data_IF_215633544515
#
_entry.id   IF_215633544515
#
_cell.length_a   1.000
_cell.length_b   1.000
_cell.length_c   1.000
_cell.angle_alpha   90.00
_cell.angle_beta   90.00
_cell.angle_gamma   90.00
#
_symmetry.space_group_name_H-M   'P 1'
#
loop_
_entity.id
_entity.type
_entity.pdbx_description
1 polymer ?
#
# COMPACT_ATOMS: atom_id res chain seq x y z
N UNK A 1 -10.57 13.79 -0.56
CA UNK A 1 -9.80 12.98 0.57
C UNK A 1 -10.78 11.88 1.59
N UNK A 2 -10.42 10.76 0.97
CA UNK A 2 -10.68 9.56 1.50
C UNK A 2 -9.51 8.11 1.51
N UNK A 3 -9.56 7.80 2.00
CA UNK A 3 -8.77 6.28 2.43
C UNK A 3 -9.20 5.53 1.64
N UNK A 4 -8.62 4.14 0.89
CA UNK A 4 -9.33 3.55 0.40
C UNK A 4 -9.01 2.08 1.79
N UNK A 5 -9.89 1.56 2.14
CA UNK A 5 -10.06 0.72 2.48
C UNK A 5 -10.39 -0.86 2.32
N UNK A 6 -9.24 -1.45 2.76
CA UNK A 6 -9.25 -2.62 2.47
C UNK A 6 -9.40 -3.88 3.83
N UNK A 7 -10.88 -5.18 3.72
CA UNK A 7 -10.62 -5.88 4.22
C UNK A 7 -9.49 -7.35 4.19
N UNK A 8 -8.32 -7.69 4.11
CA UNK A 8 -7.84 -8.55 4.24
C UNK A 8 -7.69 -9.75 4.74
N UNK A 9 -7.95 -10.82 4.28
CA UNK A 9 -8.02 -11.85 4.81
C UNK A 9 -6.84 -12.48 5.30
N UNK A 10 -6.61 -13.31 5.97
CA UNK A 10 -5.46 -13.83 6.59
C UNK A 10 -4.99 -15.15 6.69
N UNK A 11 -4.65 -15.90 6.37
CA UNK A 11 -4.01 -17.26 6.41
C UNK A 11 -3.64 -17.80 7.61
N UNK A 12 -3.91 -19.36 8.14
CA UNK A 12 -3.09 -19.67 9.17
C UNK A 12 -1.61 -19.77 9.17
N UNK A 13 -1.14 -20.01 7.81
CA UNK A 13 0.09 -20.16 7.86
C UNK A 13 0.88 -18.97 6.85
N UNK A 14 -0.01 -17.39 7.62
CA UNK A 14 0.57 -16.28 7.64
C UNK A 14 1.74 -15.77 8.94
N UNK A 15 1.14 -17.16 10.01
CA UNK A 15 1.54 -16.53 11.48
C UNK A 15 3.01 -17.64 11.36
N UNK A 16 3.73 -16.88 12.14
CA UNK A 16 5.37 -17.75 12.48
C UNK A 16 5.27 -18.52 13.56
N UNK A 17 6.04 -19.29 14.40
CA UNK A 17 6.55 -19.99 15.40
C UNK A 17 5.98 -19.15 16.57
N UNK A 18 6.17 -17.84 16.74
CA UNK A 18 5.44 -17.19 17.76
C UNK A 18 4.27 -16.47 18.21
N UNK A 19 3.28 -17.22 17.04
CA UNK A 19 1.89 -16.87 16.97
C UNK A 19 1.45 -15.62 16.39
N UNK A 20 2.53 -14.86 15.66
CA UNK A 20 2.27 -13.57 15.25
C UNK A 20 2.37 -13.48 13.65
N UNK A 21 1.76 -12.95 13.15
CA UNK A 21 1.79 -12.34 12.14
C UNK A 21 3.76 -12.17 11.19
N UNK A 22 4.03 -12.99 10.53
CA UNK A 22 5.45 -12.99 9.99
C UNK A 22 5.29 -11.58 9.66
N UNK A 23 6.81 -10.67 9.54
CA UNK A 23 6.70 -9.80 8.82
C UNK A 23 6.82 -9.80 7.40
N UNK A 24 7.11 -10.65 7.13
CA UNK A 24 7.41 -10.76 5.39
C UNK A 24 5.97 -10.88 5.10
N UNK A 25 5.34 -11.59 5.97
CA UNK A 25 3.74 -11.61 5.29
C UNK A 25 2.89 -10.19 5.49
N UNK A 26 3.15 -9.87 6.21
CA UNK A 26 2.87 -8.51 6.47
C UNK A 26 2.63 -7.58 4.98
N UNK A 27 3.74 -7.51 4.46
CA UNK A 27 4.10 -6.99 3.25
C UNK A 27 3.38 -7.70 2.68
N UNK A 28 3.00 -9.35 2.22
CA UNK A 28 2.51 -9.42 1.11
C UNK A 28 0.99 -9.38 1.21
N UNK A 29 0.03 -8.91 2.72
CA UNK A 29 -0.97 -8.60 2.96
C UNK A 29 -1.13 -6.92 2.42
N UNK A 30 -0.28 -6.27 2.61
CA UNK A 30 -0.36 -4.68 1.99
C UNK A 30 0.18 -5.19 0.46
N UNK A 31 0.70 -5.90 0.34
CA UNK A 31 -0.17 -6.22 -1.59
C UNK A 31 -1.00 -6.53 -1.66
N UNK A 32 -1.70 -7.36 -1.47
CA UNK A 32 -3.48 -8.09 -1.48
C UNK A 32 -4.50 -6.72 -1.24
N UNK A 33 -4.23 -5.95 -0.74
CA UNK A 33 -4.68 -4.84 -0.29
C UNK A 33 -4.48 -3.58 -1.31
N UNK A 34 -3.18 -3.29 -1.54
CA UNK A 34 -2.97 -2.73 -2.96
C UNK A 34 -3.59 -3.55 -4.24
N UNK A 35 -3.75 -4.70 -4.58
CA UNK A 35 -4.46 -5.21 -5.69
C UNK A 35 -5.53 -4.69 -5.65
N UNK A 36 -6.03 -4.37 -4.49
CA UNK A 36 -7.69 -3.94 -4.44
C UNK A 36 -7.94 -2.48 -4.68
N UNK A 37 -7.04 -1.94 -4.39
CA UNK A 37 -7.03 -0.55 -4.85
C UNK A 37 -6.95 -0.43 -6.39
N UNK A 38 -5.52 -0.69 -7.10
CA UNK A 38 -4.80 -0.41 -7.87
C UNK A 38 -5.77 -1.11 -9.30
N UNK A 39 -6.18 -2.56 -9.09
CA UNK A 39 -6.70 -3.49 -10.16
C UNK A 39 -8.30 -3.26 -10.14
N UNK A 40 -8.68 -3.79 -8.91
CA UNK A 40 -10.46 -3.50 -8.60
C UNK A 40 -10.65 -2.69 -8.69
N UNK A 41 -10.75 -1.51 -8.21
CA UNK A 41 -11.41 -0.65 -7.21
C UNK A 41 -11.32 0.59 -8.69
N UNK A 42 -9.71 0.45 -9.35
CA UNK A 42 -9.22 1.48 -10.60
C UNK A 42 -9.90 0.81 -11.73
N UNK A 43 -10.33 -0.48 -11.47
CA UNK A 43 -10.98 -0.85 -12.98
C UNK A 43 -12.63 -0.78 -12.67
N UNK A 44 -13.30 -0.83 -11.68
CA UNK A 44 -14.00 0.11 -11.10
C UNK A 44 -14.92 1.34 -11.61
N UNK A 45 -13.93 2.31 -11.75
CA UNK A 45 -13.47 3.75 -12.08
C UNK A 45 -13.29 3.56 -13.37
N UNK A 46 -13.09 2.65 -14.12
CA UNK A 46 -12.37 2.83 -15.65
C UNK A 46 -11.06 2.81 -16.03
N UNK A 47 -10.26 2.83 -14.71
CA UNK A 47 -8.74 2.81 -15.13
C UNK A 47 -8.28 1.58 -15.31
N UNK A 48 -7.79 1.30 -16.20
CA UNK A 48 -7.28 0.03 -16.59
C UNK A 48 -5.95 -0.02 -16.78
N UNK A 49 -5.10 1.06 -16.86
CA UNK A 49 -3.94 0.88 -17.33
C UNK A 49 -2.52 0.41 -16.22
N UNK A 50 -3.03 0.26 -15.21
CA UNK A 50 -2.18 0.03 -14.07
C UNK A 50 -1.71 -1.40 -14.35
N UNK A 51 -3.06 -2.94 -15.06
CA UNK A 51 -2.41 -4.03 -15.04
C UNK A 51 -1.56 -4.07 -16.32
N UNK A 52 -0.96 -3.19 -17.03
CA UNK A 52 -0.30 -3.14 -18.31
C UNK A 52 1.24 -3.24 -18.15
N UNK A 53 1.41 -2.66 -16.50
CA UNK A 53 2.64 -2.52 -15.40
C UNK A 53 2.80 -1.48 -14.38
N UNK A 54 3.10 -1.99 -13.38
CA UNK A 54 3.00 -1.23 -12.12
C UNK A 54 4.17 -1.84 -10.96
N UNK A 55 5.32 -1.50 -11.08
CA UNK A 55 6.43 -1.86 -10.53
C UNK A 55 6.48 -1.56 -8.66
N UNK A 56 7.25 -1.99 -8.15
CA UNK A 56 7.38 -1.69 -6.75
C UNK A 56 9.08 -0.98 -6.77
N UNK A 57 9.12 0.15 -7.16
CA UNK A 57 10.47 0.61 -6.63
C UNK A 57 11.00 1.18 -5.46
N UNK A 58 10.32 0.93 -4.50
CA UNK A 58 11.09 0.70 -2.93
C UNK A 58 9.29 0.93 -1.90
N UNK A 59 10.19 0.06 -1.05
CA UNK A 59 9.24 -0.17 0.60
C UNK A 59 10.16 0.38 1.64
N UNK A 60 8.92 0.82 2.54
CA UNK A 60 9.31 1.05 4.07
C UNK A 60 7.90 0.58 4.59
N UNK A 61 8.55 -0.06 5.51
CA UNK A 61 7.78 -0.68 6.84
C UNK A 61 8.03 -0.88 7.98
N UNK A 62 7.38 0.04 9.08
CA UNK A 62 7.18 -0.07 10.49
C UNK A 62 6.34 -0.77 11.37
N UNK A 63 6.98 -1.76 12.42
CA UNK A 63 6.35 -2.51 13.02
C UNK A 63 6.47 -1.84 14.19
N UNK A 64 5.15 -1.73 14.67
CA UNK A 64 4.44 -0.95 16.00
C UNK A 64 4.50 -1.96 17.17
N UNK A 65 3.53 -3.08 16.86
CA UNK A 65 3.49 -4.21 17.72
C UNK A 65 2.89 -5.07 16.97
N UNK A 66 3.31 -6.30 17.22
CA UNK A 66 2.83 -7.65 16.86
C UNK A 66 1.18 -7.74 16.59
N UNK A 67 0.89 -8.52 15.52
CA UNK A 67 -0.12 -8.48 15.14
C UNK A 67 -0.29 -10.14 15.52
N UNK A 68 -1.82 -10.87 16.36
CA UNK A 68 -1.89 -12.33 16.97
C UNK A 68 -2.87 -12.58 15.41
N UNK A 69 -2.94 -13.83 15.32
CA UNK A 69 -3.92 -14.35 14.13
C UNK A 69 -5.28 -13.82 14.38
N UNK A 70 -6.00 -13.11 13.25
CA UNK A 70 -6.95 -12.87 12.86
C UNK A 70 -7.46 -13.80 11.67
N UNK A 71 -8.92 -13.52 11.85
CA UNK A 71 -9.45 -13.99 10.36
C UNK A 71 -9.06 -12.83 9.27
N UNK A 72 -9.29 -11.76 9.48
CA UNK A 72 -8.81 -10.85 8.42
C UNK A 72 -8.43 -9.97 9.25
N UNK A 73 -7.40 -8.83 8.40
CA UNK A 73 -6.96 -7.37 8.93
C UNK A 73 -7.52 -6.03 8.01
N UNK A 74 -7.68 -5.20 8.88
CA UNK A 74 -8.50 -3.94 8.24
C UNK A 74 -6.59 -3.37 7.59
N UNK A 75 -6.92 -2.69 6.65
CA UNK A 75 -5.71 -2.05 5.67
C UNK A 75 -6.11 -0.89 5.36
N UNK A 76 -5.92 0.16 5.41
CA UNK A 76 -5.94 1.72 4.90
C UNK A 76 -5.16 2.22 3.85
N UNK A 77 -5.55 2.60 3.07
CA UNK A 77 -4.42 3.09 1.93
C UNK A 77 -5.04 4.61 1.30
N UNK A 78 -3.80 5.22 1.33
CA UNK A 78 -3.93 6.62 0.56
C UNK A 78 -2.71 6.66 -0.46
N UNK A 79 -2.87 7.53 -1.20
CA UNK A 79 -1.84 8.40 -2.17
C UNK A 79 -1.17 9.62 -1.51
N UNK A 80 0.13 9.56 -1.35
CA UNK A 80 0.62 10.82 -0.52
C UNK A 80 1.51 11.61 -1.39
N UNK A 81 2.19 10.76 -2.60
CA UNK A 81 3.27 11.58 -3.57
C UNK A 81 2.16 11.29 -5.05
N UNK A 82 2.09 11.91 -5.67
CA UNK A 82 2.21 11.98 -7.62
C UNK A 82 3.17 12.63 -8.35
N UNK A 83 4.26 12.18 -8.81
CA UNK A 83 5.00 12.28 -10.03
C UNK A 83 4.57 11.58 -11.43
N UNK A 84 5.20 12.32 -12.55
CA UNK A 84 5.16 12.05 -13.88
C UNK A 84 4.34 10.42 -13.86
N UNK A 85 5.69 9.72 -13.60
CA UNK A 85 5.99 8.41 -13.75
C UNK A 85 5.70 7.54 -12.37
N UNK A 86 5.38 8.07 -11.44
CA UNK A 86 5.73 7.37 -10.31
C UNK A 86 4.56 7.80 -8.91
N UNK A 87 4.24 7.28 -8.11
CA UNK A 87 3.39 8.15 -7.08
C UNK A 87 3.57 6.79 -5.91
N UNK A 88 3.17 7.42 -4.25
CA UNK A 88 3.28 6.60 -3.49
C UNK A 88 2.25 6.11 -2.76
N UNK A 89 2.32 5.23 -2.15
CA UNK A 89 0.83 4.72 -1.52
C UNK A 89 1.18 4.33 -0.30
N UNK A 90 0.80 4.73 0.86
CA UNK A 90 1.35 4.80 2.27
C UNK A 90 -0.07 4.13 3.28
N UNK A 91 0.07 3.25 4.09
CA UNK A 91 -0.53 2.00 4.66
C UNK A 91 -0.68 2.35 6.27
N UNK A 92 -1.78 2.03 6.69
CA UNK A 92 -1.69 1.76 8.05
C UNK A 92 -3.06 0.39 8.40
N UNK A 93 -1.73 -1.05 8.32
CA UNK A 93 -2.66 -2.13 9.08
C UNK A 93 -3.28 -2.07 10.22
N UNK A 94 -4.27 -2.41 10.82
CA UNK A 94 -4.46 -2.58 12.26
C UNK A 94 -4.40 -4.00 12.40
N UNK A 95 -4.30 -4.25 13.79
CA UNK A 95 -3.90 -5.53 14.47
C UNK A 95 -5.61 -6.54 14.74
N UNK A 96 -7.07 -5.59 13.53
CA UNK A 96 -8.06 -6.31 13.63
C UNK A 96 -8.59 -6.26 12.50
N UNK A 97 -9.88 -6.34 12.23
CA UNK A 97 -10.45 -6.25 11.14
C UNK A 97 -11.65 -4.42 11.39
N UNK A 98 -11.32 -3.98 12.69
CA UNK A 98 -12.68 -2.91 13.21
C UNK A 98 -11.81 -1.33 13.06
N UNK A 99 -12.47 -0.60 12.52
CA UNK A 99 -11.53 0.32 12.99
C UNK A 99 -11.07 0.66 14.00
N UNK A 100 -11.74 0.67 14.98
CA UNK A 100 -11.23 1.03 16.60
C UNK A 100 -10.06 -0.17 16.48
N UNK A 101 -9.53 -1.20 16.32
CA UNK A 101 -8.55 -1.95 16.48
C UNK A 101 -7.15 -0.53 16.50
N UNK A 102 -6.17 -0.99 16.85
CA UNK A 102 -5.19 -0.18 16.95
C UNK A 102 -4.08 -0.53 15.70
N UNK A 103 -3.16 0.41 14.82
CA UNK A 103 -2.67 0.49 13.62
C UNK A 103 -1.37 -0.21 14.43
N UNK A 104 -1.22 -1.36 13.84
CA UNK A 104 0.41 -2.13 14.32
C UNK A 104 1.43 -2.08 13.24
N UNK A 105 1.08 -1.79 11.79
CA UNK A 105 2.11 -1.46 11.00
C UNK A 105 1.55 -0.34 10.04
N UNK A 106 2.69 0.71 9.84
CA UNK A 106 2.34 1.58 9.03
C UNK A 106 3.84 1.41 7.61
N UNK A 107 3.15 1.84 6.47
CA UNK A 107 4.01 1.07 5.49
C UNK A 107 4.25 2.41 4.19
N UNK A 108 4.98 2.51 3.16
CA UNK A 108 4.52 2.71 1.91
C UNK A 108 5.51 2.22 1.03
N UNK A 109 5.01 2.60 -0.10
CA UNK A 109 5.34 1.95 -1.32
C UNK A 109 5.32 2.93 -2.57
N UNK A 110 6.54 2.56 -2.93
CA UNK A 110 6.72 3.98 -4.45
C UNK A 110 6.34 2.79 -5.26
N UNK A 111 5.89 3.47 -6.01
CA UNK A 111 5.07 2.44 -7.38
C UNK A 111 5.59 3.16 -8.76
N UNK A 112 6.30 2.55 -9.63
CA UNK A 112 6.47 2.79 -10.72
C UNK A 112 5.68 2.43 -11.98
N UNK A 113 5.56 3.03 -12.81
CA UNK A 113 4.68 3.19 -13.67
C UNK A 113 6.17 2.19 -15.18
N UNK A 114 5.03 1.30 -15.89
CA UNK A 114 6.16 0.76 -16.74
C UNK A 114 5.27 -0.08 -17.73
N UNK A 115 5.62 0.19 -18.72
CA UNK A 115 4.75 -0.83 -20.08
C UNK A 115 5.73 -1.76 -20.42
N UNK A 116 4.94 -3.02 -19.96
CA UNK A 116 5.63 -4.19 -19.98
C UNK A 116 5.78 -4.36 -21.08
N UNK A 117 4.74 -4.52 -22.33
CA UNK A 117 4.87 -4.87 -23.46
C UNK A 117 6.13 -4.27 -24.24
N UNK A 118 6.42 -3.24 -23.94
CA UNK A 118 7.14 -1.98 -24.44
C UNK A 118 8.61 -2.24 -23.85
N UNK A 119 9.00 -2.75 -22.39
CA UNK A 119 10.11 -2.66 -21.70
C UNK A 119 10.38 -1.62 -21.34
N UNK A 120 9.61 -0.80 -20.74
CA UNK A 120 10.52 0.52 -20.48
C UNK A 120 9.21 1.57 -19.59
N UNK A 121 9.87 2.23 -18.68
CA UNK A 121 8.64 3.49 -18.07
C UNK A 121 7.77 3.94 -18.82
N UNK A 122 6.84 4.65 -18.45
CA UNK A 122 5.46 5.18 -18.99
C UNK A 122 5.28 6.36 -17.98
N UNK A 123 4.78 7.30 -18.49
CA UNK A 123 4.19 8.46 -17.96
C UNK A 123 2.46 8.22 -17.41
N UNK A 124 2.22 8.61 -16.23
CA UNK A 124 0.72 8.44 -15.74
C UNK A 124 0.01 9.30 -16.93
N UNK A 125 -0.94 8.54 -17.11
CA UNK A 125 -2.35 9.13 -17.65
C UNK A 125 -3.07 10.32 -16.91
N UNK A 126 -3.88 11.24 -17.98
CA UNK A 126 -4.54 12.49 -17.12
C UNK A 126 -6.07 11.45 -16.20
N UNK A 127 -6.55 10.06 -16.75
CA UNK A 127 -7.32 9.55 -15.76
C UNK A 127 -6.73 8.67 -14.51
N UNK A 128 -5.74 8.21 -14.72
CA UNK A 128 -4.80 7.50 -14.18
C UNK A 128 -4.69 8.62 -12.65
N UNK A 129 -3.82 9.41 -13.22
CA UNK A 129 -3.97 10.71 -11.96
C UNK A 129 -4.90 10.89 -11.47
N UNK A 130 -5.65 11.88 -11.89
CA UNK A 130 -7.45 11.61 -11.53
C UNK A 130 -8.50 10.89 -10.45
N UNK A 131 -7.48 9.25 -10.88
CA UNK A 131 -7.92 8.42 -9.60
C UNK A 131 -7.41 8.13 -8.51
N UNK A 132 -6.45 8.82 -8.64
CA UNK A 132 -5.16 8.30 -7.82
C UNK A 132 -5.24 9.65 -6.92
N UNK A 133 -5.46 10.65 -7.41
CA UNK A 133 -6.31 11.84 -6.55
C UNK A 133 -7.36 11.89 -5.66
N UNK A 134 -8.42 11.10 -5.91
CA UNK A 134 -9.54 10.38 -4.96
C UNK A 134 -9.09 9.98 -4.00
N UNK A 135 -7.70 9.29 -3.79
CA UNK A 135 -7.52 8.96 -2.06
C UNK A 135 -6.07 9.53 -1.87
N UNK A 136 -6.21 10.79 -2.35
CA UNK A 136 -4.90 12.11 -1.24
C UNK A 136 -5.94 12.09 0.45
N UNK A 137 -5.59 11.61 1.22
CA UNK A 137 -5.58 11.89 2.28
C UNK A 137 -4.41 12.50 2.93
N UNK A 138 -4.36 14.08 2.81
CA UNK A 138 -3.07 14.58 3.74
C UNK A 138 -4.14 14.45 5.43
N UNK A 139 -4.36 13.50 5.95
CA UNK A 139 -3.96 13.15 7.17
C UNK A 139 -2.79 13.66 8.32
N UNK A 140 -2.36 13.89 9.30
CA UNK A 140 -1.24 13.81 10.12
C UNK A 140 0.04 12.95 9.48
N UNK A 141 0.91 13.59 8.58
CA UNK A 141 2.35 12.59 8.20
C UNK A 141 2.61 12.60 9.39
N UNK A 142 2.65 10.70 9.55
CA UNK A 142 3.62 10.18 10.69
C UNK A 142 5.14 10.85 10.18
N UNK A 143 5.37 11.69 10.43
CA UNK A 143 6.63 11.97 10.17
C UNK A 143 7.88 10.74 9.82
N UNK A 144 7.64 10.37 8.64
CA UNK A 144 8.46 9.34 7.74
C UNK A 144 9.73 9.97 7.41
N UNK A 145 10.62 10.89 8.32
CA UNK A 145 12.01 11.36 8.47
C UNK A 145 12.82 9.63 7.90
N UNK A 146 13.06 9.50 6.62
CA UNK A 146 14.26 8.60 6.22
C UNK A 146 15.36 8.67 7.01
N UNK A 147 15.64 7.52 6.82
CA UNK A 147 17.64 7.91 7.71
C UNK A 147 18.29 8.87 6.96
N UNK A 148 18.30 9.72 7.88
CA UNK A 148 19.17 11.15 7.82
C UNK A 148 20.49 10.33 6.78
N UNK A 149 20.81 11.42 5.48
CA UNK A 149 21.92 10.81 4.73
C UNK A 149 22.90 10.84 5.83
N UNK A 150 23.43 9.53 5.75
CA UNK A 150 24.76 10.01 6.32
C UNK A 150 26.30 10.03 5.85
N UNK A 151 26.73 11.57 5.81
CA UNK A 151 27.18 12.36 4.94
C UNK A 151 28.67 11.56 5.37
N UNK A 152 29.71 11.02 4.54
CA UNK A 152 31.08 10.97 4.59
C UNK A 152 31.46 12.16 4.32
#
# INVERSE_FOLDING_TARGET
MARFVAEVPVRWTDQDAYRHINHARAVTLLEEARVGLMFTAAASAGVTGFVGGLLVAGLHVDYHRQIPYRSSLRVEMWVDVVRAASFRISYAMHDGPGSADPVAVTAWTRMALFDLDAGRPRRLTGTERAFLEQWDDVGPTADVRGPAEVAR
#
